data_IF_501332182076
#
_entry.id   IF_501332182076
#
_cell.length_a   1.000
_cell.length_b   1.000
_cell.length_c   1.000
_cell.angle_alpha   90.00
_cell.angle_beta   90.00
_cell.angle_gamma   90.00
#
_symmetry.space_group_name_H-M   'P 1'
#
loop_
_entity.id
_entity.type
_entity.pdbx_description
1 polymer ?
#
# COMPACT_ATOMS: atom_id res chain seq x y z
N UNK A 1 2.51 -33.10 15.05
CA UNK A 1 3.00 -31.66 14.99
C UNK A 1 2.76 -31.50 16.20
N UNK A 2 3.53 -30.03 17.04
CA UNK A 2 3.65 -30.18 18.84
C UNK A 2 2.32 -28.57 18.47
N UNK A 3 2.03 -28.29 19.27
CA UNK A 3 0.96 -26.83 19.15
C UNK A 3 2.03 -25.48 18.88
N UNK A 4 3.12 -25.57 19.65
CA UNK A 4 4.28 -24.18 19.20
C UNK A 4 4.48 -24.28 17.66
N UNK A 5 4.58 -25.30 16.79
CA UNK A 5 4.89 -25.83 15.75
C UNK A 5 3.77 -25.13 15.26
N UNK A 6 2.30 -25.57 15.27
CA UNK A 6 1.24 -25.34 14.43
C UNK A 6 0.82 -23.53 14.56
N UNK A 7 1.60 -22.98 16.23
CA UNK A 7 1.42 -22.02 15.95
C UNK A 7 2.12 -20.79 15.47
N UNK A 8 3.59 -21.40 15.33
CA UNK A 8 4.71 -20.72 14.18
C UNK A 8 4.23 -20.90 12.49
N UNK A 9 3.69 -21.47 12.65
CA UNK A 9 3.09 -21.52 10.90
C UNK A 9 2.18 -20.72 10.77
N UNK A 10 1.03 -21.03 11.81
CA UNK A 10 -0.33 -19.59 11.51
C UNK A 10 0.63 -18.34 11.36
N UNK A 11 1.33 -18.05 12.81
CA UNK A 11 1.86 -16.25 12.33
C UNK A 11 2.59 -16.54 11.37
N UNK A 12 3.25 -17.08 10.85
CA UNK A 12 3.98 -17.36 9.44
C UNK A 12 2.77 -17.28 8.55
N UNK A 13 2.28 -17.72 8.30
CA UNK A 13 1.25 -17.65 7.15
C UNK A 13 0.53 -16.49 6.99
N UNK A 14 -0.20 -15.97 8.21
CA UNK A 14 -0.43 -14.36 8.24
C UNK A 14 0.78 -13.26 7.59
N UNK A 15 1.35 -13.58 8.03
CA UNK A 15 2.63 -12.62 8.01
C UNK A 15 2.82 -12.49 6.23
N UNK A 16 2.83 -13.86 5.87
CA UNK A 16 3.29 -13.93 4.76
C UNK A 16 1.96 -13.63 3.72
N UNK A 17 0.65 -13.76 4.09
CA UNK A 17 -0.82 -13.41 3.36
C UNK A 17 -0.89 -11.99 3.02
N UNK A 18 -0.52 -11.56 4.53
CA UNK A 18 -0.68 -9.77 4.75
C UNK A 18 0.77 -9.21 3.45
N UNK A 19 1.82 -9.59 3.50
CA UNK A 19 2.52 -9.13 2.55
C UNK A 19 2.26 -9.51 0.92
N UNK A 20 1.80 -10.81 1.00
CA UNK A 20 1.10 -10.95 -0.81
C UNK A 20 0.10 -9.96 -0.62
N UNK A 21 -1.03 -9.58 -0.35
CA UNK A 21 -2.33 -8.64 0.03
C UNK A 21 -1.93 -7.54 -0.28
N UNK A 22 -0.42 -6.90 0.32
CA UNK A 22 0.03 -5.79 0.65
C UNK A 22 0.49 -5.42 -1.11
N UNK A 23 1.32 -6.50 -1.78
CA UNK A 23 1.92 -6.31 -2.94
C UNK A 23 0.84 -6.66 -4.27
N UNK A 24 0.07 -7.08 -3.86
CA UNK A 24 -1.34 -7.47 -4.80
C UNK A 24 -1.80 -5.51 -5.05
N UNK A 25 -1.81 -4.98 -3.93
CA UNK A 25 -2.87 -4.11 -3.62
C UNK A 25 -1.92 -2.82 -4.51
N UNK A 26 -0.40 -2.99 -4.06
CA UNK A 26 0.56 -1.75 -4.45
C UNK A 26 0.43 -2.30 -6.11
N UNK A 27 0.11 -3.27 -6.72
CA UNK A 27 0.02 -2.60 -8.38
C UNK A 27 -1.45 -2.23 -8.57
N UNK A 28 -2.92 -2.54 -7.99
CA UNK A 28 -3.56 -1.56 -7.28
C UNK A 28 -3.08 0.26 -7.89
N UNK A 29 -2.19 0.43 -6.41
CA UNK A 29 -2.05 2.05 -6.25
C UNK A 29 -0.96 2.42 -7.50
N UNK A 30 -0.03 1.67 -8.20
CA UNK A 30 0.58 1.65 -9.24
C UNK A 30 -0.08 2.09 -10.39
N UNK A 31 -1.77 1.07 -10.95
CA UNK A 31 -2.43 1.95 -11.63
C UNK A 31 -3.03 3.12 -11.57
N UNK A 32 -3.31 3.35 -10.03
CA UNK A 32 -3.77 4.83 -9.57
C UNK A 32 -2.84 5.89 -10.12
N UNK A 33 -1.69 5.40 -9.60
CA UNK A 33 -0.21 6.22 -9.93
C UNK A 33 -0.13 7.04 -11.49
N UNK A 34 -0.61 5.98 -12.35
CA UNK A 34 -0.20 6.24 -13.95
C UNK A 34 -1.54 6.65 -14.17
N UNK A 35 -2.84 6.58 -13.82
CA UNK A 35 -4.03 7.15 -14.08
C UNK A 35 -3.37 8.98 -13.72
N UNK A 36 -3.23 8.75 -12.96
CA UNK A 36 -3.19 10.32 -12.11
C UNK A 36 -2.23 11.10 -12.91
N UNK A 37 -0.83 10.53 -13.20
CA UNK A 37 0.33 10.98 -14.45
C UNK A 37 -0.57 11.38 -16.20
N UNK A 38 -1.43 10.61 -16.09
CA UNK A 38 -1.72 10.57 -17.61
C UNK A 38 -3.16 11.50 -17.78
N UNK A 39 -3.88 11.94 -16.48
CA UNK A 39 -4.94 13.02 -16.22
C UNK A 39 -3.96 14.54 -15.78
N UNK A 40 -3.03 14.38 -15.23
CA UNK A 40 -2.17 15.65 -15.08
C UNK A 40 -1.56 16.09 -16.56
N UNK A 41 -1.32 15.06 -17.29
CA UNK A 41 -0.89 15.56 -18.91
C UNK A 41 -2.38 16.00 -19.23
N UNK A 42 -3.46 15.47 -19.61
CA UNK A 42 -4.70 15.58 -20.28
C UNK A 42 -5.27 17.01 -19.56
N UNK A 43 -4.89 17.29 -18.10
CA UNK A 43 -5.52 19.09 -17.63
C UNK A 43 -4.66 19.78 -18.41
N UNK A 44 -3.25 19.58 -19.10
CA UNK A 44 -2.31 20.89 -19.33
C UNK A 44 -1.38 20.98 -18.40
N UNK A 45 -1.25 20.25 -17.08
CA UNK A 45 -0.35 20.37 -15.51
C UNK A 45 1.27 19.51 -16.43
N UNK A 46 1.49 20.03 -17.02
CA UNK A 46 2.29 19.20 -17.85
C UNK A 46 4.32 18.93 -17.13
N UNK A 47 3.90 20.22 -15.67
CA UNK A 47 5.02 20.51 -15.27
C UNK A 47 4.95 18.82 -13.94
N UNK A 48 3.77 18.55 -13.36
CA UNK A 48 3.26 17.80 -12.82
C UNK A 48 3.37 16.38 -12.94
N UNK A 49 3.04 16.44 -14.54
CA UNK A 49 3.03 15.08 -15.36
C UNK A 49 4.71 14.65 -15.54
N UNK A 50 5.30 15.29 -16.06
CA UNK A 50 6.58 15.40 -16.00
C UNK A 50 7.27 14.81 -14.44
N UNK A 51 6.86 15.48 -13.41
CA UNK A 51 7.28 14.82 -11.85
C UNK A 51 7.15 13.85 -11.85
N UNK A 52 5.69 13.58 -11.95
CA UNK A 52 4.93 11.95 -11.98
C UNK A 52 5.80 11.39 -12.56
N UNK A 53 6.07 11.19 -13.78
CA UNK A 53 6.40 10.17 -14.43
C UNK A 53 8.17 9.89 -14.06
N UNK A 54 8.93 10.92 -13.75
CA UNK A 54 10.14 11.02 -13.43
C UNK A 54 10.36 10.38 -12.29
N UNK A 55 9.50 9.89 -10.94
CA UNK A 55 9.50 9.44 -9.81
C UNK A 55 8.80 8.15 -9.98
N UNK A 56 8.18 7.96 -11.26
CA UNK A 56 7.69 6.57 -11.29
C UNK A 56 8.80 5.48 -12.05
N UNK A 57 9.80 6.53 -12.65
CA UNK A 57 10.67 5.72 -13.25
C UNK A 57 12.10 5.44 -12.70
N UNK A 58 11.86 6.33 -11.21
CA UNK A 58 13.44 6.05 -10.50
C UNK A 58 13.56 5.04 -9.67
N UNK A 59 14.55 4.22 -10.27
CA UNK A 59 15.10 3.30 -9.51
C UNK A 59 15.11 3.52 -7.73
N UNK A 60 15.33 2.37 -6.87
CA UNK A 60 15.25 2.46 -5.81
C UNK A 60 14.29 2.97 -4.35
N UNK A 61 13.31 3.58 -4.97
CA UNK A 61 12.00 3.96 -4.25
C UNK A 61 10.93 4.97 -4.36
N UNK A 62 11.79 5.75 -5.99
CA UNK A 62 10.95 6.84 -5.98
C UNK A 62 9.61 6.78 -6.30
N UNK A 63 9.14 5.41 -6.99
CA UNK A 63 7.36 5.43 -6.71
C UNK A 63 7.10 5.67 -5.54
N UNK A 64 7.61 5.43 -4.60
CA UNK A 64 6.89 5.42 -3.02
C UNK A 64 6.73 7.21 -2.55
N UNK A 65 7.77 8.00 -3.13
CA UNK A 65 7.41 9.36 -3.21
C UNK A 65 6.85 9.82 -4.77
N UNK A 66 6.72 9.61 -5.03
CA UNK A 66 5.42 9.54 -6.19
C UNK A 66 4.57 9.64 -6.02
N UNK A 67 3.88 8.11 -5.29
CA UNK A 67 2.76 8.12 -4.73
C UNK A 67 2.47 9.19 -4.01
N UNK A 68 3.07 9.44 -2.47
CA UNK A 68 3.11 9.97 -1.81
C UNK A 68 2.63 12.09 -2.45
N UNK A 69 3.58 12.16 -3.35
CA UNK A 69 2.93 13.31 -3.78
C UNK A 69 1.79 13.33 -4.54
N UNK A 70 1.56 12.55 -5.20
CA UNK A 70 0.14 12.00 -6.12
C UNK A 70 -1.05 12.03 -5.06
N UNK A 71 -0.52 11.63 -3.89
CA UNK A 71 -2.02 11.81 -3.33
C UNK A 71 -2.01 13.40 -2.83
N UNK A 72 -0.93 14.50 -1.88
CA UNK A 72 -1.00 15.40 -1.96
C UNK A 72 -1.51 16.79 -3.34
N UNK A 73 -1.28 16.16 -4.57
CA UNK A 73 -1.48 17.13 -5.12
C UNK A 73 -2.79 16.32 -6.04
N UNK A 74 -2.91 15.04 -6.17
CA UNK A 74 -4.27 14.57 -6.43
C UNK A 74 -5.72 15.03 -5.26
N UNK A 75 -5.20 15.51 -4.68
CA UNK A 75 -6.31 16.17 -3.31
C UNK A 75 -6.41 17.86 -3.54
N UNK A 76 -5.26 18.01 -3.95
CA UNK A 76 -5.33 19.50 -3.94
C UNK A 76 -6.32 20.04 -5.22
N UNK A 77 -5.62 18.96 -6.30
CA UNK A 77 -6.60 19.69 -7.44
C UNK A 77 -8.28 18.73 -7.73
N UNK A 78 -8.59 17.84 -6.72
CA UNK A 78 -9.49 17.20 -6.52
C UNK A 78 -10.86 17.59 -7.06
N UNK A 79 -10.93 19.12 -6.76
CA UNK A 79 -12.36 19.39 -7.59
C UNK A 79 -11.98 20.18 -8.73
N UNK A 80 -10.97 20.64 -9.77
CA UNK A 80 -10.76 21.01 -11.02
C UNK A 80 -10.64 19.63 -11.62
N UNK A 81 -10.19 18.31 -11.43
CA UNK A 81 -10.18 17.36 -12.14
C UNK A 81 -11.67 16.45 -11.91
N UNK A 82 -12.61 16.82 -10.89
CA UNK A 82 -13.75 16.13 -10.49
C UNK A 82 -13.49 14.75 -10.27
N UNK A 83 -12.37 14.42 -9.69
CA UNK A 83 -11.65 12.96 -9.06
C UNK A 83 -12.00 13.05 -7.64
N UNK A 84 -13.02 13.32 -7.18
CA UNK A 84 -13.19 13.18 -5.85
C UNK A 84 -13.22 11.66 -5.35
N UNK A 85 -14.50 10.83 -6.16
CA UNK A 85 -14.39 9.67 -6.13
C UNK A 85 -13.34 8.44 -6.29
N UNK A 86 -12.50 8.91 -7.03
CA UNK A 86 -11.19 8.55 -7.37
C UNK A 86 -9.66 8.54 -6.37
N UNK A 87 -10.37 9.95 -5.98
CA UNK A 87 -9.01 10.22 -4.49
C UNK A 87 -9.26 9.23 -3.42
N UNK A 88 -10.58 8.84 -2.75
CA UNK A 88 -11.25 8.68 -1.49
C UNK A 88 -10.73 6.95 -1.70
N UNK A 89 -10.97 6.02 -3.03
CA UNK A 89 -10.92 4.74 -3.25
C UNK A 89 -8.88 4.51 -3.28
N UNK A 90 -8.57 5.40 -4.18
CA UNK A 90 -6.65 5.48 -3.88
C UNK A 90 -6.56 6.11 -2.99
N UNK A 91 -7.04 6.84 -1.89
CA UNK A 91 -6.35 6.90 -0.65
C UNK A 91 -6.34 5.61 -0.04
N UNK A 92 -7.65 4.68 -0.10
CA UNK A 92 -7.74 4.06 1.02
C UNK A 92 -7.19 2.92 0.50
N UNK A 93 -6.98 2.78 -0.87
CA UNK A 93 -5.77 1.65 -1.41
C UNK A 93 -4.83 1.83 -0.96
N UNK A 94 -4.06 3.03 -1.10
CA UNK A 94 -2.49 3.30 0.05
C UNK A 94 -2.47 2.55 1.11
N UNK A 95 -3.62 3.55 1.92
CA UNK A 95 -3.49 3.11 3.44
C UNK A 95 -3.50 1.65 3.75
N UNK A 96 -4.13 0.90 3.17
CA UNK A 96 -4.35 -0.74 3.16
C UNK A 96 -3.07 -1.21 2.40
N UNK A 97 -2.30 -0.90 1.52
CA UNK A 97 -0.97 -1.09 1.50
C UNK A 97 0.12 -1.00 2.52
N UNK A 98 -0.04 0.02 3.17
CA UNK A 98 1.29 0.22 4.32
C UNK A 98 0.21 -0.25 5.28
N UNK A 99 -1.01 -0.40 6.31
CA UNK A 99 -1.13 -0.91 6.66
C UNK A 99 -1.20 -2.82 6.91
N UNK A 100 -1.17 -3.09 5.47
CA UNK A 100 -0.84 -4.70 5.58
C UNK A 100 0.09 -5.17 5.37
N UNK A 101 1.16 -4.27 4.77
CA UNK A 101 2.75 -3.78 5.26
C UNK A 101 3.20 -3.99 6.80
N UNK A 102 3.09 -2.53 7.36
CA UNK A 102 3.13 -2.86 8.71
C UNK A 102 2.73 -3.50 9.46
N UNK A 103 1.73 -4.82 9.43
CA UNK A 103 1.20 -5.34 10.14
C UNK A 103 2.03 -6.60 9.95
N UNK A 104 2.23 -6.97 8.53
CA UNK A 104 3.37 -8.49 8.73
C UNK A 104 4.65 -7.97 8.71
N UNK A 105 5.28 -6.73 9.10
CA UNK A 105 6.55 -6.11 9.20
C UNK A 105 6.65 -6.47 11.37
N UNK A 106 5.08 -6.03 11.87
CA UNK A 106 5.25 -6.10 13.15
C UNK A 106 5.26 -7.62 13.31
N UNK A 107 4.02 -8.33 12.72
CA UNK A 107 3.78 -9.72 13.12
C UNK A 107 4.92 -10.47 12.98
N UNK A 108 5.87 -10.07 11.80
CA UNK A 108 7.61 -11.17 11.70
C UNK A 108 8.45 -10.53 12.85
N UNK A 109 8.29 -9.43 13.49
CA UNK A 109 9.07 -9.45 14.55
C UNK A 109 8.65 -9.62 15.78
N UNK A 110 7.56 -9.59 16.08
CA UNK A 110 6.87 -10.10 17.62
C UNK A 110 7.49 -11.55 17.70
N UNK A 111 7.18 -11.86 19.26
CA UNK A 111 7.78 -13.09 19.69
C UNK A 111 6.41 -14.21 19.67
N UNK A 112 6.15 -15.12 19.75
CA UNK A 112 5.38 -16.33 20.07
C UNK A 112 4.56 -15.62 21.25
N UNK A 113 4.53 -15.49 22.46
CA UNK A 113 3.66 -15.09 23.33
C UNK A 113 3.04 -13.20 23.27
N UNK A 114 4.13 -12.89 22.66
CA UNK A 114 3.51 -11.24 21.85
C UNK A 114 2.59 -11.54 21.17
N UNK A 115 2.35 -12.33 20.08
CA UNK A 115 1.70 -13.04 19.22
C UNK A 115 0.12 -13.16 19.61
N UNK A 116 0.63 -14.68 20.73
CA UNK A 116 -0.83 -14.77 21.80
C UNK A 116 -1.60 -13.71 22.35
N UNK A 117 -0.81 -12.97 22.82
CA UNK A 117 -1.66 -12.00 23.67
C UNK A 117 -2.49 -11.21 22.64
N UNK A 118 -1.96 -10.28 21.59
CA UNK A 118 -2.82 -9.79 20.15
C UNK A 118 -3.33 -10.59 19.50
N UNK A 119 -3.12 -11.72 18.67
CA UNK A 119 -3.71 -12.00 17.82
C UNK A 119 -4.12 -13.72 18.21
N UNK A 120 -4.12 -14.22 19.50
CA UNK A 120 -4.93 -15.43 19.95
C UNK A 120 -6.36 -15.80 19.45
N UNK A 121 -7.18 -14.25 18.93
CA UNK A 121 -8.32 -15.07 18.36
C UNK A 121 -8.09 -15.37 17.18
N UNK A 122 -6.93 -15.49 16.57
CA UNK A 122 -6.90 -16.26 15.27
C UNK A 122 -6.73 -17.80 15.20
N UNK A 123 -7.91 -18.21 13.84
CA UNK A 123 -7.46 -19.74 14.30
C UNK A 123 -6.23 -20.07 13.79
N UNK A 124 -5.86 -21.09 14.59
CA UNK A 124 -4.82 -22.31 14.13
C UNK A 124 -5.01 -23.02 12.81
N UNK A 125 -3.96 -23.00 11.77
CA UNK A 125 -4.20 -23.64 10.34
C UNK A 125 -4.05 -25.25 10.52
#
# INVERSE_FOLDING_TARGET
MNAESAELLTKSGWAGGLLIASLQLSVLVMAGYVWLTVRAFRRGETAVGILFSALGFLVGGGWCAGVLLGLVFGWVWVRRWNALPFMIVWSTLVALVIGNFALACVMKKMSLDEWRVYFGWLPAL
#
